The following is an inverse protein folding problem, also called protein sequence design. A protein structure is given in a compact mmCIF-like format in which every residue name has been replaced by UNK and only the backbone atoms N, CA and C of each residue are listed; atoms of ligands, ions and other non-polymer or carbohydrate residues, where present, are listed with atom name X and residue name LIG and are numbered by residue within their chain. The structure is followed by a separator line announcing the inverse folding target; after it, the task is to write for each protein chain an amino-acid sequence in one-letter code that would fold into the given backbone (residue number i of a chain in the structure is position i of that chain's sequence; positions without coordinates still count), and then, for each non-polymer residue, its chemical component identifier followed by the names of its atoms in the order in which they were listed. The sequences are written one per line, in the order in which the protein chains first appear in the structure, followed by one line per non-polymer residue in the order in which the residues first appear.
data_IF_802663831803
#
_entry.id   IF_802663831803
#
_cell.length_a   1.000
_cell.length_b   1.000
_cell.length_c   1.000
_cell.angle_alpha   90.00
_cell.angle_beta   90.00
_cell.angle_gamma   90.00
#
_symmetry.space_group_name_H-M   'P 1'
#
loop_
_entity.id
_entity.type
_entity.pdbx_description
1 polymer ?
#
# COMPACT_ATOMS: atom_id res chain seq x y z
N UNK A 1 0.15 16.25 4.65
CA UNK A 1 0.14 15.31 5.49
C UNK A 1 -0.41 13.97 5.41
N UNK A 2 0.81 12.86 5.60
CA UNK A 2 0.07 11.56 5.62
C UNK A 2 -1.11 11.47 7.14
N UNK A 3 -1.94 11.08 6.48
CA UNK A 3 -3.35 10.41 7.10
C UNK A 3 -2.88 9.18 8.23
N UNK A 4 -3.70 8.93 8.85
CA UNK A 4 -3.34 8.56 10.14
C UNK A 4 -4.74 7.43 10.02
N UNK A 5 -4.44 6.28 9.31
CA UNK A 5 -5.66 5.48 8.80
C UNK A 5 -5.59 3.90 9.79
N UNK A 6 -6.43 3.03 9.56
CA UNK A 6 -6.70 1.41 10.19
C UNK A 6 -6.96 0.89 8.46
N UNK A 7 -6.77 -0.26 8.70
CA UNK A 7 -6.99 -1.16 7.63
C UNK A 7 -8.65 -1.25 6.80
N UNK A 8 -9.51 -0.94 8.14
CA UNK A 8 -10.67 -1.07 8.07
C UNK A 8 -11.47 0.17 7.78
N UNK A 9 -10.66 1.17 7.55
CA UNK A 9 -11.02 2.39 7.25
C UNK A 9 -10.93 2.80 5.82
N UNK A 10 -9.44 2.30 5.39
CA UNK A 10 -9.28 1.75 3.94
C UNK A 10 -10.31 0.88 3.27
N UNK A 11 -10.46 -0.30 3.85
CA UNK A 11 -11.58 -1.25 3.26
C UNK A 11 -12.78 -0.83 3.29
N UNK A 12 -13.18 -0.09 3.87
CA UNK A 12 -14.48 0.93 3.90
C UNK A 12 -14.80 1.74 3.14
N UNK A 13 -14.21 3.21 3.71
CA UNK A 13 -13.90 4.39 3.21
C UNK A 13 -13.34 4.50 1.69
N UNK A 14 -12.17 3.92 1.79
CA UNK A 14 -11.60 4.44 0.42
C UNK A 14 -12.19 3.19 -0.64
N UNK A 15 -12.64 2.16 -0.74
CA UNK A 15 -12.63 1.20 -1.18
C UNK A 15 -12.91 1.26 -3.24
N UNK A 16 -13.27 3.09 -3.67
CA UNK A 16 -13.56 3.04 -4.35
C UNK A 16 -12.10 3.11 -5.93
N UNK A 17 -11.33 3.53 -4.92
CA UNK A 17 -9.20 3.33 -5.77
C UNK A 17 -9.60 1.85 -5.50
N UNK A 18 -9.87 1.00 -5.42
CA UNK A 18 -9.72 -0.56 -5.69
C UNK A 18 -10.44 -1.26 -6.35
N UNK A 19 -9.94 -2.34 -7.07
CA UNK A 19 -10.76 -3.72 -7.56
C UNK A 19 -11.37 -4.25 -6.78
N UNK A 20 -11.97 -5.00 -7.17
CA UNK A 20 -12.55 -6.37 -6.19
C UNK A 20 -11.44 -7.38 -5.72
N UNK A 21 -10.97 -7.37 -6.59
CA UNK A 21 -9.60 -8.22 -6.51
C UNK A 21 -8.78 -7.63 -4.77
N UNK A 22 -8.36 -6.00 -4.80
CA UNK A 22 -7.70 -5.94 -4.52
C UNK A 22 -8.31 -5.62 -2.87
N UNK A 23 -9.57 -5.25 -2.94
CA UNK A 23 -10.50 -5.18 -1.48
C UNK A 23 -10.31 -6.75 -1.03
N UNK A 24 -10.70 -7.80 -1.93
CA UNK A 24 -10.42 -9.37 -1.33
C UNK A 24 -9.23 -9.43 -0.57
N UNK A 25 -7.78 -9.10 -1.40
CA UNK A 25 -6.80 -9.04 -0.92
C UNK A 25 -6.39 -8.43 0.73
N UNK A 26 -7.20 -7.17 0.90
CA UNK A 26 -7.09 -6.36 2.02
C UNK A 26 -7.59 -7.38 3.31
N UNK A 27 -9.01 -7.78 2.93
CA UNK A 27 -9.28 -8.39 4.12
C UNK A 27 -8.53 -9.79 4.26
N UNK A 28 -7.97 -10.44 3.33
CA UNK A 28 -7.11 -11.55 3.91
C UNK A 28 -6.05 -10.81 4.54
N UNK A 29 -5.58 -10.21 4.25
CA UNK A 29 -4.36 -9.02 4.80
C UNK A 29 -4.87 -8.73 6.09
N UNK A 30 -6.61 -8.30 6.29
CA UNK A 30 -6.66 -8.31 8.02
C UNK A 30 -7.24 -9.21 8.54
N UNK A 31 -7.75 -10.15 8.43
CA UNK A 31 -7.40 -11.50 9.16
C UNK A 31 -6.87 -12.16 8.85
N UNK A 32 -5.11 -12.15 8.43
CA UNK A 32 -4.26 -12.94 8.92
C UNK A 32 -3.15 -12.59 10.09
N UNK A 33 -3.52 -13.82 10.71
CA UNK A 33 -2.15 -13.79 12.04
C UNK A 33 -0.48 -14.02 10.68
N UNK A 34 0.25 -12.60 11.54
CA UNK A 34 1.49 -12.39 11.61
C UNK A 34 2.01 -11.50 11.75
N UNK A 35 3.35 -11.05 11.29
CA UNK A 35 4.13 -10.23 12.43
C UNK A 35 3.74 -9.02 11.50
N UNK A 36 3.54 -7.84 12.47
CA UNK A 36 3.56 -6.42 11.81
C UNK A 36 4.42 -6.26 10.38
N UNK A 37 5.80 -6.57 10.16
CA UNK A 37 6.65 -6.08 9.36
C UNK A 37 5.90 -7.42 7.98
N UNK A 38 5.23 -8.31 8.08
CA UNK A 38 4.82 -9.29 6.80
C UNK A 38 3.47 -9.12 6.49
N UNK A 39 2.60 -8.41 7.11
CA UNK A 39 1.27 -7.60 7.30
C UNK A 39 1.45 -6.52 6.23
N UNK A 40 2.32 -5.51 7.10
CA UNK A 40 3.33 -4.45 6.16
C UNK A 40 3.44 -4.27 5.00
N UNK A 41 4.02 -5.23 4.98
CA UNK A 41 4.87 -5.90 3.40
C UNK A 41 3.70 -6.28 2.48
N UNK A 42 3.26 -7.22 2.76
CA UNK A 42 2.02 -7.50 2.13
C UNK A 42 0.50 -6.09 1.82
N UNK A 43 0.18 -5.86 2.55
CA UNK A 43 -0.55 -4.04 2.59
C UNK A 43 0.65 -3.61 1.64
N UNK A 44 1.43 -3.04 1.64
CA UNK A 44 2.52 -1.86 0.70
C UNK A 44 2.15 -3.07 -0.80
N UNK A 45 2.21 -4.29 -0.65
CA UNK A 45 2.39 -4.88 -2.41
C UNK A 45 1.10 -4.49 -3.22
N UNK A 46 -0.31 -4.32 -2.21
CA UNK A 46 -1.57 -3.73 -2.69
C UNK A 46 -2.02 -2.92 -2.85
N UNK A 47 -1.04 -1.80 -1.85
CA UNK A 47 -1.72 -0.66 -2.05
C UNK A 47 -0.85 0.75 -2.52
N UNK A 48 0.34 -0.10 -3.22
CA UNK A 48 1.63 0.45 -3.79
C UNK A 48 2.02 -0.23 -5.21
N UNK A 49 1.59 -1.29 -5.76
CA UNK A 49 1.86 -1.90 -6.88
C UNK A 49 2.69 -1.45 -7.79
N UNK A 50 2.42 -0.23 -7.79
CA UNK A 50 2.95 0.30 -9.11
C UNK A 50 4.35 1.04 -8.43
N UNK A 51 4.95 1.23 -8.24
CA UNK A 51 6.66 0.62 -6.87
C UNK A 51 7.12 0.33 -7.52
N UNK A 52 6.82 -1.62 -7.85
CA UNK A 52 7.14 -2.57 -8.10
C UNK A 52 7.65 -3.26 -9.57
N UNK A 53 6.34 -2.12 -10.17
CA UNK A 53 5.80 -2.13 -12.18
C UNK A 53 7.25 -2.75 -12.60
N UNK A 54 8.43 -1.92 -12.67
CA UNK A 54 9.08 -1.15 -13.30
C UNK A 54 10.03 -2.27 -13.45
N UNK A 55 9.81 -3.33 -12.34
CA UNK A 55 10.95 -4.43 -12.07
C UNK A 55 10.29 -5.55 -13.22
N UNK A 56 9.33 -5.37 -13.52
CA UNK A 56 8.98 -6.31 -15.03
C UNK A 56 8.44 -5.88 -16.41
N UNK A 57 9.38 -5.04 -16.16
CA UNK A 57 9.05 -3.63 -17.60
C UNK A 57 10.08 -4.11 -18.91
N UNK A 58 9.62 -4.56 -20.04
CA UNK A 58 10.17 -5.22 -21.14
C UNK A 58 11.72 -3.93 -21.30
N UNK A 59 11.91 -4.42 -22.55
CA UNK A 59 13.75 -3.59 -22.75
C UNK A 59 13.03 -2.12 -23.39
N UNK A 60 11.79 -2.08 -23.58
CA UNK A 60 11.16 -1.28 -24.60
C UNK A 60 10.53 0.46 -23.45
N UNK A 61 10.10 -0.52 -21.99
CA UNK A 61 9.52 0.04 -21.27
C UNK A 61 10.49 1.09 -20.50
N UNK A 62 11.71 0.04 -20.41
CA UNK A 62 12.74 1.01 -19.32
C UNK A 62 13.55 1.91 -20.13
N UNK A 63 13.44 1.71 -21.41
CA UNK A 63 14.24 3.02 -22.42
C UNK A 63 13.12 3.95 -22.11
N UNK A 64 11.95 3.76 -22.10
CA UNK A 64 10.68 5.05 -22.70
C UNK A 64 11.02 5.77 -21.06
N UNK A 65 11.36 5.40 -19.91
CA UNK A 65 11.50 5.67 -18.71
C UNK A 65 12.51 6.28 -18.28
N UNK A 66 14.11 5.74 -19.33
CA UNK A 66 14.94 6.41 -19.08
C UNK A 66 14.94 7.76 -20.08
N UNK A 67 13.95 7.88 -21.06
CA UNK A 67 13.47 9.17 -21.42
C UNK A 67 12.38 10.30 -20.58
N UNK A 68 12.03 9.95 -19.62
CA UNK A 68 11.26 10.54 -18.81
C UNK A 68 9.93 10.20 -19.44
N UNK A 69 9.44 9.10 -19.80
CA UNK A 69 8.24 8.43 -20.45
C UNK A 69 7.41 7.27 -19.37
N UNK A 70 6.32 7.74 -18.74
CA UNK A 70 5.82 6.51 -17.98
C UNK A 70 5.40 5.82 -19.09
N UNK A 71 5.53 4.23 -19.06
CA UNK A 71 4.71 3.11 -19.78
C UNK A 71 3.96 2.92 -19.37
N UNK A 72 3.48 3.14 -18.15
CA UNK A 72 1.97 2.80 -17.31
C UNK A 72 1.13 3.78 -18.10
N UNK A 73 -0.18 3.27 -18.29
CA UNK A 73 -1.38 3.78 -18.55
C UNK A 73 -2.07 5.20 -18.48
N UNK A 74 -1.83 6.00 -18.87
CA UNK A 74 -2.89 7.24 -18.10
C UNK A 74 -4.45 6.74 -16.98
N UNK A 75 -4.96 5.80 -17.33
CA UNK A 75 -6.03 5.63 -16.88
C UNK A 75 -5.08 5.31 -15.08
N UNK A 76 -4.17 4.18 -15.08
CA UNK A 76 -3.99 3.73 -13.94
C UNK A 76 -3.27 4.17 -13.42
N UNK A 77 -2.08 5.08 -13.89
CA UNK A 77 -1.18 6.06 -13.13
C UNK A 77 -2.21 7.20 -12.40
N UNK A 78 -3.53 7.28 -13.21
CA UNK A 78 -4.46 8.53 -12.56
C UNK A 78 -5.24 8.36 -10.98
N UNK A 79 -5.65 6.73 -11.44
CA UNK A 79 -6.44 6.15 -10.27
C UNK A 79 -5.03 5.76 -8.62
N UNK A 80 -3.75 5.86 -9.16
CA UNK A 80 -2.91 5.41 -8.19
C UNK A 80 -2.32 6.64 -7.81
N UNK A 81 -2.35 8.19 -7.90
CA UNK A 81 -2.24 8.94 -7.77
C UNK A 81 -3.34 9.58 -6.82
N UNK A 82 -4.37 9.56 -7.64
CA UNK A 82 -5.66 9.81 -6.38
C UNK A 82 -5.70 8.81 -5.21
N UNK A 83 -5.62 7.84 -5.39
CA UNK A 83 -5.13 6.97 -3.75
C UNK A 83 -4.03 7.43 -2.93
N UNK A 84 -3.10 7.96 -3.36
CA UNK A 84 -2.13 8.67 -3.23
C UNK A 84 -2.23 9.70 -2.17
N UNK A 85 -2.16 10.53 -3.11
CA UNK A 85 -3.08 11.91 -2.61
C UNK A 85 -4.22 12.19 -1.34
N UNK A 86 -5.50 10.86 -1.44
CA UNK A 86 -5.87 10.20 -0.82
C UNK A 86 -5.79 10.06 0.67
N UNK A 87 -4.51 9.22 0.58
CA UNK A 87 -3.36 8.90 1.69
C UNK A 87 -2.59 10.08 2.45
N UNK A 88 -2.59 11.71 1.53
CA UNK A 88 -1.63 12.16 1.71
C UNK A 88 -0.39 12.15 1.00
N UNK A 89 0.25 10.91 0.53
CA UNK A 89 1.08 10.42 -0.22
C UNK A 89 1.50 11.07 -1.55
N UNK A 90 2.58 11.57 -1.57
CA UNK A 90 3.05 12.74 -3.27
C UNK A 90 2.61 11.56 -4.51
N UNK A 91 2.05 12.09 -5.19
CA UNK A 91 1.75 11.27 -6.47
C UNK A 91 3.56 10.71 -7.07
N UNK A 92 3.40 10.16 -8.45
CA UNK A 92 4.36 9.56 -9.18
C UNK A 92 4.85 10.74 -9.60
N UNK A 93 6.62 10.66 -10.33
CA UNK A 93 7.00 11.21 -10.96
C UNK A 93 6.77 11.12 -12.50
N UNK A 94 7.14 11.69 -13.18
CA UNK A 94 6.63 12.52 -14.51
C UNK A 94 7.10 10.70 -15.55
N UNK A 95 7.51 9.93 -14.85
CA UNK A 95 9.15 8.69 -15.51
C UNK A 95 8.18 7.34 -14.57
N UNK A 96 7.23 7.97 -14.16
CA UNK A 96 5.95 6.78 -13.41
C UNK A 96 6.68 5.92 -11.78
N UNK A 97 8.26 6.85 -11.35
CA UNK A 97 8.53 6.21 -10.00
C UNK A 97 8.13 7.48 -8.85
N UNK A 98 7.86 6.64 -7.57
CA UNK A 98 7.54 7.21 -6.34
C UNK A 98 8.74 8.14 -6.10
N UNK A 99 8.67 9.31 -5.50
CA UNK A 99 9.34 10.38 -5.26
C UNK A 99 9.47 10.41 -3.86
N UNK A 100 9.47 9.24 -2.88
CA UNK A 100 9.77 9.27 -1.34
C UNK A 100 9.40 8.49 -1.38
N UNK A 101 10.15 7.71 -0.44
CA UNK A 101 9.83 6.44 0.55
C UNK A 101 8.75 6.23 1.69
N UNK A 102 7.94 7.26 1.59
CA UNK A 102 6.33 7.21 2.79
C UNK A 102 5.43 6.19 2.62
N UNK A 103 5.70 5.54 1.59
CA UNK A 103 4.64 4.27 1.65
C UNK A 103 4.54 2.86 2.39
N UNK A 104 6.40 2.54 2.58
CA UNK A 104 6.43 1.76 3.67
C UNK A 104 6.05 2.41 5.15
N UNK A 105 6.69 3.50 5.78
CA UNK A 105 5.94 3.58 6.74
C UNK A 105 4.65 3.77 7.02
N UNK A 106 3.94 4.67 6.07
CA UNK A 106 2.14 4.54 6.24
C UNK A 106 1.63 3.35 5.99
N UNK A 107 2.27 1.76 5.38
CA UNK A 107 1.82 0.96 5.49
C UNK A 107 2.16 -0.04 7.03
N UNK A 108 3.40 0.23 7.49
CA UNK A 108 3.64 -0.04 8.77
C UNK A 108 2.43 0.43 9.86
N UNK A 109 2.36 1.45 9.90
CA UNK A 109 1.25 2.77 10.58
C UNK A 109 -0.10 1.78 10.27
N UNK A 110 -0.62 1.88 9.42
CA UNK A 110 -1.97 1.08 9.23
C UNK A 110 -2.15 -0.34 10.14
N UNK A 111 -1.49 -0.67 9.74
CA UNK A 111 -1.35 -2.00 10.62
C UNK A 111 -1.15 -1.84 12.18
N UNK A 112 -0.44 -0.88 12.63
CA UNK A 112 -0.32 -0.64 13.91
C UNK A 112 -1.53 -0.20 14.31
N UNK A 113 -2.48 0.64 13.88
CA UNK A 113 -3.28 1.13 13.95
C UNK A 113 -5.02 0.32 14.01
N UNK A 114 -4.81 -0.47 13.41
CA UNK A 114 -5.72 -1.78 13.20
C UNK A 114 -5.55 -2.90 14.43
N UNK A 115 -7.49 -2.76 14.63
CA UNK A 115 -7.78 -3.44 15.70
C UNK A 115 -7.83 -4.57 16.28
N UNK A 116 -7.27 -5.41 15.52
CA UNK A 116 -7.20 -6.65 14.98
C UNK A 116 -5.85 -6.83 15.57
N UNK A 117 -4.85 -6.16 14.81
CA UNK A 117 -3.45 -6.03 15.42
C UNK A 117 -2.90 -5.58 17.22
N UNK A 118 -3.52 -4.98 17.38
CA UNK A 118 -4.08 -4.05 18.93
C UNK A 118 -4.40 -5.36 20.15
N UNK A 119 -5.65 -5.78 19.61
CA UNK A 119 -6.09 -7.11 20.42
C UNK A 119 -4.75 -8.08 20.58
N UNK A 120 -4.32 -8.46 19.43
CA UNK A 120 -3.19 -9.80 18.92
C UNK A 120 -2.05 -9.38 20.08
N UNK A 121 -1.62 -8.01 19.92
CA UNK A 121 -0.50 -7.72 21.11
C UNK A 121 -1.05 -7.97 22.42
N UNK A 122 -2.13 -7.05 23.23
CA UNK A 122 -2.65 -7.52 24.09
C UNK A 122 -2.47 -9.60 24.86
N UNK A 123 -3.10 -9.68 23.74
CA UNK A 123 -3.60 -11.22 24.25
C UNK A 123 -2.03 -11.93 24.36
N UNK A 124 -1.04 -11.57 23.45
CA UNK A 124 0.84 -11.95 23.75
C UNK A 124 0.71 -11.64 24.69
N UNK A 125 0.87 -10.24 25.58
CA UNK A 125 1.30 -9.52 26.71
C UNK A 125 0.69 -10.07 28.05
N UNK A 126 -0.65 -10.40 27.79
CA UNK A 126 -1.31 -11.18 29.17
C UNK A 126 -0.65 -13.13 29.35
N UNK A 127 -0.84 -13.80 27.49
CA UNK A 127 0.03 -15.25 27.43
C UNK A 127 1.69 -15.49 28.28
N UNK A 128 2.39 -13.97 28.00
CA UNK A 128 3.49 -13.94 28.23
C UNK A 128 3.75 -13.96 30.16
N UNK A 129 2.70 -13.54 30.57
CA UNK A 129 2.48 -13.19 32.27
C UNK A 129 3.09 -14.45 32.80
N UNK A 130 3.39 -15.77 32.94
CA UNK A 130 3.27 -16.79 33.57
C UNK A 130 4.74 -18.00 33.60
#
# INVERSE_FOLDING_TARGET
MIKKLNLGEIINEYQEYFSEKEIVELKQIQQSSGTLAAKAKALHAVLFSEETDFMLDSSSDAKDRSRGINPMSAEYTKRMNSKREAFGIEPLSVDGYAVCGKSEPFCEEVIRQDKNYKEFLEAKEAGESK
#
